data_IF_799976507876
#
_entry.id   IF_799976507876
#
_cell.length_a   1.000
_cell.length_b   1.000
_cell.length_c   1.000
_cell.angle_alpha   90.00
_cell.angle_beta   90.00
_cell.angle_gamma   90.00
#
_symmetry.space_group_name_H-M   'P 1'
#
loop_
_entity.id
_entity.type
_entity.pdbx_description
1 polymer ?
#
# COMPACT_ATOMS: atom_id res chain seq x y z
N UNK A 1 -43.10 7.74 -28.15
CA UNK A 1 -42.64 6.18 -27.62
C UNK A 1 -41.85 7.07 -26.82
N UNK A 2 -42.31 6.58 -25.47
CA UNK A 2 -41.82 7.16 -23.93
C UNK A 2 -40.48 6.15 -24.00
N UNK A 3 -39.85 6.74 -23.53
CA UNK A 3 -38.27 5.79 -22.96
C UNK A 3 -38.47 5.84 -21.56
N UNK A 4 -38.80 4.28 -21.26
CA UNK A 4 -38.83 3.65 -19.67
C UNK A 4 -37.55 3.45 -19.15
N UNK A 5 -37.10 4.97 -18.59
CA UNK A 5 -36.10 4.62 -17.71
C UNK A 5 -35.79 3.91 -16.89
N UNK A 6 -34.72 2.57 -17.00
CA UNK A 6 -34.98 1.86 -15.86
C UNK A 6 -34.61 2.64 -14.52
N UNK A 7 -35.28 2.69 -13.47
CA UNK A 7 -35.26 4.02 -12.21
C UNK A 7 -34.04 3.04 -11.36
N UNK A 8 -32.95 3.56 -11.38
CA UNK A 8 -32.00 2.80 -10.83
C UNK A 8 -32.33 1.90 -9.31
N UNK A 9 -31.74 0.95 -9.48
CA UNK A 9 -32.75 -0.01 -8.22
C UNK A 9 -31.97 0.35 -6.79
N UNK A 10 -32.28 1.20 -5.92
CA UNK A 10 -32.05 1.59 -4.75
C UNK A 10 -30.90 0.99 -4.22
N UNK A 11 -30.17 0.91 -3.62
CA UNK A 11 -29.01 0.97 -3.06
C UNK A 11 -29.65 -0.39 -1.76
N UNK A 12 -29.11 -1.08 -1.54
CA UNK A 12 -29.07 -2.21 -0.87
C UNK A 12 -28.35 -2.57 0.12
N UNK A 13 -28.50 -2.55 1.72
CA UNK A 13 -27.21 -3.37 2.40
C UNK A 13 -27.69 -4.35 3.23
N UNK A 14 -26.92 -5.41 3.15
CA UNK A 14 -27.09 -6.86 3.31
C UNK A 14 -25.82 -6.76 4.56
N UNK A 15 -26.47 -7.84 5.77
CA UNK A 15 -25.56 -7.65 6.32
C UNK A 15 -25.27 -9.64 6.58
N UNK A 16 -24.07 -9.74 6.51
CA UNK A 16 -22.96 -10.80 5.73
C UNK A 16 -23.19 -11.78 7.21
N UNK A 17 -23.49 -11.90 8.34
CA UNK A 17 -23.39 -12.46 9.61
C UNK A 17 -21.56 -11.95 10.14
N UNK A 18 -21.50 -12.45 11.31
CA UNK A 18 -20.31 -12.23 11.64
C UNK A 18 -18.89 -12.34 11.00
N UNK A 19 -17.95 -12.04 10.97
CA UNK A 19 -16.38 -12.49 10.88
C UNK A 19 -16.13 -13.54 11.99
N UNK A 20 -14.71 -14.31 11.91
CA UNK A 20 -13.87 -15.50 12.76
C UNK A 20 -13.37 -14.27 14.12
N UNK A 21 -13.71 -13.19 14.37
CA UNK A 21 -13.30 -12.42 15.04
C UNK A 21 -14.48 -11.63 15.81
N UNK A 22 -15.88 -12.13 15.35
CA UNK A 22 -17.18 -11.84 16.17
C UNK A 22 -17.53 -10.35 15.37
N UNK A 23 -16.92 -10.07 14.31
CA UNK A 23 -17.56 -8.85 13.82
C UNK A 23 -18.29 -8.54 13.02
N UNK A 24 -19.17 -7.76 12.89
CA UNK A 24 -20.70 -7.84 12.15
C UNK A 24 -19.87 -7.08 10.29
N UNK A 25 -20.22 -7.88 9.58
CA UNK A 25 -20.02 -7.41 8.00
C UNK A 25 -20.81 -7.05 7.33
N UNK A 26 -20.79 -6.23 6.23
CA UNK A 26 -21.73 -5.95 5.11
C UNK A 26 -21.59 -5.56 4.19
N UNK A 27 -22.11 -5.84 3.10
CA UNK A 27 -22.53 -5.77 1.62
C UNK A 27 -23.49 -4.79 1.29
N UNK A 28 -22.97 -3.48 0.31
CA UNK A 28 -23.79 -2.94 0.02
C UNK A 28 -23.74 -2.51 -1.46
N UNK A 29 -24.97 -3.20 -2.41
CA UNK A 29 -24.67 -3.16 -3.84
C UNK A 29 -26.04 -1.92 -4.26
N UNK A 30 -25.78 -1.42 -6.11
CA UNK A 30 -25.91 -0.48 -6.08
C UNK A 30 -24.89 0.18 -7.52
N UNK A 31 -25.26 1.36 -8.34
CA UNK A 31 -24.22 1.91 -9.07
C UNK A 31 -23.25 1.84 -8.52
N UNK A 32 -22.34 1.19 -9.74
CA UNK A 32 -20.68 0.39 -9.63
C UNK A 32 -19.90 2.36 -9.69
N UNK A 33 -20.56 3.52 -10.29
CA UNK A 33 -19.97 4.62 -10.62
C UNK A 33 -20.25 5.78 -9.51
N UNK A 34 -20.79 5.51 -8.25
CA UNK A 34 -21.29 6.05 -7.34
C UNK A 34 -20.25 5.79 -5.88
N UNK A 35 -20.33 6.67 -4.60
CA UNK A 35 -19.78 6.53 -3.69
C UNK A 35 -20.64 5.95 -2.96
N UNK A 36 -20.29 4.78 -2.25
CA UNK A 36 -21.16 4.15 -0.91
C UNK A 36 -20.86 4.60 0.60
N UNK A 37 -21.52 4.66 1.15
CA UNK A 37 -20.43 5.15 2.48
C UNK A 37 -21.91 4.55 3.88
N UNK A 38 -21.44 3.89 4.70
CA UNK A 38 -21.77 2.95 5.36
C UNK A 38 -21.69 3.47 6.51
N UNK A 39 -22.73 4.03 7.48
CA UNK A 39 -22.80 4.81 8.42
C UNK A 39 -23.92 3.81 9.26
N UNK A 40 -23.05 4.21 10.59
CA UNK A 40 -23.54 3.52 12.16
C UNK A 40 -24.14 4.69 12.86
N UNK A 41 -25.05 4.47 13.15
CA UNK A 41 -25.80 4.96 14.85
C UNK A 41 -26.06 4.09 15.99
N UNK A 42 -26.02 4.54 17.08
CA UNK A 42 -26.23 3.75 18.57
C UNK A 42 -27.61 4.43 18.61
N UNK A 43 -28.08 5.47 18.28
CA UNK A 43 -29.40 6.22 18.79
C UNK A 43 -30.43 6.02 17.73
N UNK A 44 -30.48 6.02 16.39
CA UNK A 44 -31.28 6.08 15.24
C UNK A 44 -30.84 7.83 14.84
N UNK A 45 -29.98 9.08 15.44
CA UNK A 45 -29.99 10.54 15.72
C UNK A 45 -29.07 10.94 15.04
N UNK A 46 -27.72 10.49 15.79
CA UNK A 46 -26.32 10.56 15.17
C UNK A 46 -25.31 9.42 14.65
N UNK A 47 -25.44 9.64 13.31
CA UNK A 47 -25.19 9.06 12.15
C UNK A 47 -23.33 9.04 12.31
N UNK A 48 -22.25 7.92 12.04
CA UNK A 48 -20.81 8.24 11.79
C UNK A 48 -20.89 7.58 10.60
N UNK A 49 -20.08 8.12 9.33
CA UNK A 49 -19.51 7.51 8.30
C UNK A 49 -18.48 6.49 9.27
N UNK A 50 -19.24 4.81 8.84
CA UNK A 50 -18.03 3.94 9.05
C UNK A 50 -17.04 3.22 8.46
N UNK A 51 -17.39 3.18 7.03
CA UNK A 51 -16.95 3.42 5.89
C UNK A 51 -17.41 3.76 4.33
N UNK A 52 -16.19 3.97 3.47
CA UNK A 52 -16.49 4.26 2.01
C UNK A 52 -16.03 3.65 1.10
N UNK A 53 -16.63 3.35 0.09
CA UNK A 53 -16.11 2.56 -0.87
C UNK A 53 -16.57 3.28 -2.31
N UNK A 54 -16.01 2.91 -3.25
CA UNK A 54 -16.27 2.88 -5.06
C UNK A 54 -17.42 2.04 -5.40
N UNK A 55 -18.74 2.15 -6.20
CA UNK A 55 -19.49 1.27 -6.59
C UNK A 55 -19.76 -0.20 -5.43
N UNK A 56 -19.71 0.40 -3.95
CA UNK A 56 -20.03 -0.65 -3.21
C UNK A 56 -19.17 -1.01 -2.21
N UNK A 57 -19.55 -1.79 -1.09
CA UNK A 57 -19.22 -2.69 -0.28
C UNK A 57 -19.24 -4.14 -0.09
N UNK A 58 -17.95 -4.87 0.14
CA UNK A 58 -18.28 -6.30 -0.09
C UNK A 58 -17.69 -6.90 1.58
N UNK A 59 -18.65 -7.59 2.47
CA UNK A 59 -18.39 -7.85 3.54
C UNK A 59 -17.29 -6.98 4.58
N UNK A 60 -17.13 -5.97 4.28
CA UNK A 60 -16.96 -4.67 5.31
C UNK A 60 -17.76 -4.82 6.41
N UNK A 61 -16.00 -5.38 7.31
CA UNK A 61 -16.39 -5.53 8.79
C UNK A 61 -16.66 -4.14 9.57
N UNK A 62 -17.35 -4.38 10.76
CA UNK A 62 -17.77 -2.98 11.69
C UNK A 62 -16.68 -3.15 12.71
N UNK A 63 -15.27 -2.51 12.46
CA UNK A 63 -13.84 -2.96 13.15
C UNK A 63 -14.13 -2.19 14.79
N UNK A 64 -14.91 -1.33 15.32
CA UNK A 64 -15.29 -0.63 16.28
C UNK A 64 -16.45 -1.09 16.93
N UNK A 65 -16.74 -2.61 16.82
CA UNK A 65 -18.28 -3.14 17.51
C UNK A 65 -18.21 -2.99 19.10
N UNK A 66 -18.75 -2.27 19.94
CA UNK A 66 -18.95 -2.32 21.06
C UNK A 66 -19.20 -3.70 21.96
N UNK A 67 -18.81 -3.82 22.88
CA UNK A 67 -19.44 -5.55 23.62
C UNK A 67 -20.73 -5.50 23.57
N UNK A 68 -21.28 -4.53 23.98
CA UNK A 68 -22.82 -4.26 24.28
C UNK A 68 -23.69 -3.06 23.50
N UNK A 69 -25.26 -3.26 23.50
CA UNK A 69 -25.83 -1.81 22.92
C UNK A 69 -26.55 -2.03 21.56
N UNK A 70 -27.37 -1.72 21.04
CA UNK A 70 -27.75 -1.48 19.67
C UNK A 70 -26.79 -0.48 19.14
N UNK A 71 -27.22 -1.18 17.83
CA UNK A 71 -26.15 -0.71 16.44
C UNK A 71 -26.85 -0.55 15.66
N UNK A 72 -27.31 -0.02 14.74
CA UNK A 72 -28.29 0.43 13.25
C UNK A 72 -27.30 1.04 12.48
N UNK A 73 -27.47 0.47 11.58
CA UNK A 73 -26.57 0.17 10.08
C UNK A 73 -27.23 1.30 9.06
N UNK A 74 -27.11 2.00 7.99
CA UNK A 74 -27.46 2.49 6.77
C UNK A 74 -26.18 2.18 6.01
N UNK A 75 -26.32 2.26 4.62
CA UNK A 75 -25.91 3.16 3.41
C UNK A 75 -26.39 4.27 2.83
N UNK A 76 -25.52 5.26 2.74
CA UNK A 76 -26.02 7.16 1.43
C UNK A 76 -24.97 6.53 0.55
N UNK A 77 -26.12 6.27 -0.77
CA UNK A 77 -25.09 6.50 -2.09
C UNK A 77 -25.06 7.89 -2.62
N UNK A 78 -24.28 8.66 -2.70
CA UNK A 78 -23.91 9.47 -3.33
C UNK A 78 -23.06 9.71 -4.66
N UNK A 79 -23.44 10.94 -5.90
CA UNK A 79 -22.25 11.02 -6.88
C UNK A 79 -20.75 11.30 -6.38
N UNK A 80 -19.61 10.62 -6.76
CA UNK A 80 -18.26 11.10 -6.66
C UNK A 80 -18.19 12.33 -6.48
N UNK A 81 -17.11 13.30 -5.59
CA UNK A 81 -16.72 14.37 -5.43
C UNK A 81 -15.59 14.58 -5.01
N UNK A 82 -14.91 16.08 -5.45
CA UNK A 82 -13.62 15.90 -5.61
C UNK A 82 -12.78 15.81 -4.22
N UNK A 83 -13.80 15.22 -2.82
CA UNK A 83 -13.13 14.74 -1.91
C UNK A 83 -13.31 13.34 -1.57
N UNK A 84 -13.65 12.12 -2.59
CA UNK A 84 -13.99 11.04 -2.57
C UNK A 84 -12.64 10.59 -3.14
N UNK A 85 -11.91 11.00 -2.86
CA UNK A 85 -10.10 10.72 -2.96
C UNK A 85 -9.61 9.53 -2.38
N UNK A 86 -10.21 9.08 -1.09
CA UNK A 86 -10.02 8.37 0.00
C UNK A 86 -10.83 7.75 0.54
N UNK A 87 -10.73 5.89 0.20
CA UNK A 87 -11.44 4.86 0.58
C UNK A 87 -11.10 4.18 2.12
N UNK A 88 -12.08 3.45 2.52
CA UNK A 88 -11.70 2.29 3.55
C UNK A 88 -12.17 1.22 2.90
N UNK A 89 -12.51 0.70 1.83
CA UNK A 89 -12.17 -0.34 1.02
C UNK A 89 -11.97 -0.19 -0.48
N UNK A 90 -11.67 -0.93 -1.23
CA UNK A 90 -10.82 -1.23 -2.66
C UNK A 90 -11.47 -2.32 -2.89
N UNK A 91 -11.48 -2.66 -4.38
CA UNK A 91 -11.96 -2.87 -5.27
C UNK A 91 -10.33 -4.22 -5.02
N UNK A 92 -11.03 -5.47 -5.54
CA UNK A 92 -8.98 -6.03 -5.49
C UNK A 92 -8.91 -6.61 -6.77
N UNK A 93 -7.74 -5.71 -6.90
CA UNK A 93 -7.47 -6.02 -8.44
C UNK A 93 -7.26 -5.01 -9.81
N UNK A 94 -8.59 -4.04 -9.40
CA UNK A 94 -9.31 -3.66 -10.24
C UNK A 94 -9.97 -2.28 -10.00
N UNK A 95 -9.89 -1.74 -8.85
CA UNK A 95 -10.35 -0.57 -8.06
C UNK A 95 -9.70 0.81 -8.79
N UNK A 96 -10.51 1.97 -8.93
CA UNK A 96 -9.88 3.30 -9.32
C UNK A 96 -8.95 3.70 -8.64
N UNK A 97 -8.92 3.02 -7.62
CA UNK A 97 -7.64 3.92 -6.49
C UNK A 97 -6.27 2.92 -7.22
N UNK A 98 -5.93 2.12 -7.96
CA UNK A 98 -4.79 1.45 -8.26
C UNK A 98 -3.50 2.45 -9.01
N UNK A 99 -2.52 2.38 -8.61
CA UNK A 99 -1.35 3.06 -9.29
C UNK A 99 -2.11 3.04 -10.86
N UNK A 100 -1.08 4.13 -11.79
CA UNK A 100 -1.08 4.36 -12.97
C UNK A 100 -0.32 2.64 -13.91
N UNK A 101 -0.74 2.18 -14.42
CA UNK A 101 -0.41 1.40 -15.12
C UNK A 101 0.83 1.56 -16.08
N UNK A 102 2.01 1.26 -15.82
CA UNK A 102 3.45 1.60 -16.66
C UNK A 102 2.95 1.78 -17.58
N UNK A 103 2.52 0.86 -17.98
CA UNK A 103 2.19 0.76 -19.59
C UNK A 103 1.29 0.70 -20.10
N UNK A 104 0.03 -0.10 -21.50
CA UNK A 104 -0.86 -0.66 -21.75
C UNK A 104 -0.60 -2.25 -21.68
N UNK A 105 0.98 -2.79 -21.15
CA UNK A 105 1.32 -3.94 -21.38
C UNK A 105 2.30 -4.26 -20.49
N UNK A 106 1.97 -3.35 -18.87
CA UNK A 106 2.70 -3.46 -18.12
C UNK A 106 2.65 -4.64 -17.19
N UNK A 107 3.78 -5.64 -17.13
CA UNK A 107 3.65 -6.59 -16.63
C UNK A 107 4.38 -6.64 -15.01
N UNK A 108 4.20 -5.16 -14.33
CA UNK A 108 4.68 -4.89 -13.49
C UNK A 108 3.54 -4.60 -12.40
N UNK A 109 3.45 -5.03 -10.49
CA UNK A 109 2.63 -4.80 -9.99
C UNK A 109 1.84 -3.74 -10.00
N UNK A 110 0.68 -3.26 -9.71
CA UNK A 110 0.01 -2.33 -9.37
C UNK A 110 -0.14 -2.14 -8.03
N UNK A 111 -0.58 -1.16 -7.60
CA UNK A 111 -0.87 -0.70 -5.84
C UNK A 111 -1.69 0.01 -5.45
N UNK A 112 -2.37 0.26 -4.51
CA UNK A 112 -3.01 1.07 -3.90
C UNK A 112 -2.14 1.63 -2.32
N UNK A 113 -1.87 2.42 -2.08
CA UNK A 113 -1.43 3.42 -0.86
C UNK A 113 -2.29 3.22 0.09
N UNK A 114 -2.23 2.78 1.23
CA UNK A 114 -3.15 3.11 2.35
C UNK A 114 -2.12 3.43 3.44
N UNK A 115 -3.00 4.25 4.67
CA UNK A 115 -2.48 4.77 5.71
C UNK A 115 -3.56 5.05 6.83
N UNK A 116 -2.91 3.84 7.88
CA UNK A 116 -2.98 3.04 9.51
C UNK A 116 -2.88 4.86 10.70
N UNK A 117 -4.16 5.69 10.48
CA UNK A 117 -4.09 6.34 11.62
C UNK A 117 -4.07 5.79 12.76
N UNK A 118 -3.15 6.02 13.87
CA UNK A 118 -2.99 4.91 15.38
C UNK A 118 -4.24 5.39 16.18
N UNK A 119 -4.45 6.93 15.94
CA UNK A 119 -5.75 7.38 16.98
C UNK A 119 -7.24 6.55 16.17
N UNK A 120 -7.03 6.35 15.18
CA UNK A 120 -8.58 5.56 14.40
C UNK A 120 -8.19 4.63 14.04
N UNK A 121 -8.19 3.48 15.17
CA UNK A 121 -7.96 1.72 15.00
C UNK A 121 -8.74 1.50 14.37
N UNK A 122 -9.98 1.68 14.10
CA UNK A 122 -11.38 1.25 13.07
C UNK A 122 -11.06 1.41 11.88
N UNK A 123 -10.59 2.44 11.17
CA UNK A 123 -9.94 2.62 9.65
C UNK A 123 -8.73 2.01 9.03
N UNK A 124 -8.78 2.09 8.27
CA UNK A 124 -7.75 2.05 7.06
C UNK A 124 -8.04 2.99 5.87
N UNK A 125 -7.54 3.84 5.72
CA UNK A 125 -7.67 4.73 4.60
C UNK A 125 -6.70 4.35 3.24
N UNK A 126 -7.85 4.49 2.31
CA UNK A 126 -7.08 3.98 1.03
C UNK A 126 -6.93 5.40 0.00
N UNK A 127 -5.63 5.65 -0.24
CA UNK A 127 -5.74 6.95 -1.74
C UNK A 127 -5.91 6.56 -2.79
N UNK A 128 -6.10 7.27 -3.32
CA UNK A 128 -6.25 7.39 -4.74
C UNK A 128 -4.80 7.71 -4.84
N UNK A 129 -4.23 6.59 -5.62
CA UNK A 129 -2.63 6.13 -5.69
C UNK A 129 -2.50 6.85 -7.18
N UNK A 130 -3.55 7.33 -7.97
CA UNK A 130 -3.10 7.67 -9.27
C UNK A 130 -3.16 9.96 -8.79
N UNK A 131 -3.88 9.96 -8.20
CA UNK A 131 -4.26 11.31 -7.66
C UNK A 131 -2.94 11.40 -6.83
N UNK A 132 -2.51 10.97 -6.00
CA UNK A 132 -1.26 11.15 -4.88
C UNK A 132 -0.71 9.80 -4.98
N UNK A 133 0.57 10.24 -5.86
CA UNK A 133 1.83 9.17 -5.69
C UNK A 133 2.19 8.75 -4.47
N UNK A 134 2.20 10.14 -3.66
CA UNK A 134 3.05 9.76 -2.22
C UNK A 134 1.95 9.94 -1.00
N UNK A 135 1.97 9.31 -0.07
CA UNK A 135 1.21 9.56 1.17
C UNK A 135 1.02 10.52 1.71
N UNK A 136 2.45 11.26 1.83
CA UNK A 136 2.58 12.58 1.96
C UNK A 136 1.49 13.89 1.30
N UNK A 137 1.25 13.67 0.31
CA UNK A 137 0.61 14.80 -0.59
C UNK A 137 -1.29 14.51 -0.43
N UNK A 138 -1.20 13.04 -0.11
CA UNK A 138 -2.75 12.51 0.26
C UNK A 138 -3.25 13.16 1.83
N UNK A 139 -2.17 12.26 2.49
CA UNK A 139 -2.18 12.79 4.20
C UNK A 139 -2.74 14.17 4.31
N UNK A 140 -1.64 14.92 4.16
CA UNK A 140 -1.58 16.48 4.61
C UNK A 140 -3.00 16.97 4.05
N UNK A 141 -3.68 16.61 3.27
CA UNK A 141 -4.91 17.06 2.28
C UNK A 141 -5.92 16.80 2.47
N UNK A 142 -5.83 14.89 3.30
CA UNK A 142 -7.10 14.64 3.68
C UNK A 142 -7.00 14.27 5.26
N UNK A 143 -6.41 14.13 5.94
CA UNK A 143 -6.25 13.33 6.74
C UNK A 143 -5.86 14.58 8.26
N UNK A 144 -6.63 15.31 8.97
CA UNK A 144 -6.75 15.74 9.88
C UNK A 144 -5.71 15.81 11.07
N UNK A 145 -5.11 15.05 11.52
CA UNK A 145 -3.93 15.22 12.09
C UNK A 145 -2.19 15.57 11.52
N UNK A 146 -2.58 15.26 10.15
CA UNK A 146 -1.29 15.79 9.47
C UNK A 146 -1.37 17.00 8.37
N UNK A 147 -2.29 18.16 8.45
CA UNK A 147 -2.79 19.11 8.09
C UNK A 147 -1.40 19.99 8.35
N UNK A 148 -0.80 20.58 7.36
CA UNK A 148 -0.28 21.95 7.55
C UNK A 148 1.06 21.45 7.99
N UNK A 149 1.64 19.78 7.51
CA UNK A 149 3.04 19.22 8.11
C UNK A 149 3.99 19.38 7.02
N UNK A 150 5.25 19.67 7.39
CA UNK A 150 6.34 19.80 6.03
C UNK A 150 6.26 18.01 6.18
N UNK A 151 6.91 17.97 4.83
CA UNK A 151 7.58 16.58 3.94
C UNK A 151 8.09 16.03 5.33
N UNK A 152 9.43 16.52 5.88
CA UNK A 152 10.44 15.90 6.96
C UNK A 152 9.86 15.74 8.11
N UNK A 153 8.61 16.49 8.53
CA UNK A 153 7.81 16.32 9.73
C UNK A 153 6.77 15.05 9.48
N UNK A 154 5.97 14.98 8.24
CA UNK A 154 5.44 13.52 7.93
C UNK A 154 6.01 12.26 8.10
N UNK A 155 7.27 12.34 7.99
CA UNK A 155 8.28 12.12 7.74
C UNK A 155 8.62 11.08 8.73
N UNK A 156 8.83 12.14 9.90
CA UNK A 156 9.44 11.86 11.04
C UNK A 156 8.09 11.18 12.13
N UNK A 157 6.68 11.23 11.74
CA UNK A 157 5.73 10.85 12.19
C UNK A 157 5.05 9.25 11.87
N UNK A 158 5.66 9.23 10.54
CA UNK A 158 4.97 7.95 10.02
C UNK A 158 5.91 7.25 9.52
N UNK A 159 7.40 7.54 9.16
CA UNK A 159 8.09 6.49 9.27
C UNK A 159 9.23 6.10 10.25
N UNK A 160 9.48 6.88 11.46
CA UNK A 160 9.63 6.27 12.39
C UNK A 160 8.85 5.83 13.77
N UNK A 161 9.02 5.02 14.82
CA UNK A 161 7.99 4.70 15.69
C UNK A 161 8.22 5.77 16.64
N UNK A 162 9.36 6.75 16.92
CA UNK A 162 9.00 8.08 18.04
C UNK A 162 8.31 8.24 17.74
N UNK A 163 7.09 8.87 18.43
CA UNK A 163 6.23 9.85 18.26
C UNK A 163 5.32 9.55 16.88
N UNK A 164 4.89 8.06 16.53
CA UNK A 164 4.84 8.20 15.22
C UNK A 164 2.81 7.87 15.36
N UNK A 165 2.59 8.81 14.39
CA UNK A 165 1.30 9.09 14.40
C UNK A 165 0.06 8.06 13.64
N UNK A 166 0.56 7.64 12.43
CA UNK A 166 0.18 6.77 11.81
C UNK A 166 1.34 5.85 11.10
N UNK A 167 0.88 4.45 10.44
CA UNK A 167 2.09 3.49 9.39
C UNK A 167 1.11 3.75 8.19
N UNK A 168 2.35 3.63 7.27
CA UNK A 168 1.99 4.05 5.61
C UNK A 168 2.34 3.02 5.05
N UNK A 169 1.76 2.31 4.18
CA UNK A 169 1.70 1.46 3.40
C UNK A 169 1.06 1.32 1.99
N UNK A 170 1.38 -0.53 0.82
CA UNK A 170 0.62 -0.40 -0.22
C UNK A 170 0.01 -1.66 0.11
N UNK A 171 -1.29 -2.00 -0.87
CA UNK A 171 -1.90 -3.08 -0.97
C UNK A 171 -0.92 -3.21 -2.39
N UNK A 172 -0.51 -4.21 -2.99
CA UNK A 172 -0.16 -4.78 -4.27
C UNK A 172 -0.77 -5.96 -4.86
N UNK A 173 -0.51 -5.89 -6.27
CA UNK A 173 -1.30 -6.75 -6.76
C UNK A 173 0.11 -7.17 -7.97
N UNK A 174 -0.12 -8.46 -8.04
CA UNK A 174 1.14 -9.28 -9.08
C UNK A 174 0.78 -8.76 -10.62
N UNK A 175 1.13 -8.68 -11.19
CA UNK A 175 0.73 -8.67 -12.84
C UNK A 175 -0.02 -9.62 -13.25
N UNK A 176 -0.64 -9.94 -13.99
CA UNK A 176 -1.64 -10.74 -14.51
C UNK A 176 -1.92 -12.06 -15.03
N UNK A 177 -0.38 -12.66 -14.56
CA UNK A 177 0.11 -13.97 -14.27
C UNK A 177 -0.35 -14.45 -13.48
N UNK A 178 -0.57 -13.73 -12.30
CA UNK A 178 -0.92 -14.55 -10.82
C UNK A 178 -2.25 -13.61 -10.11
N UNK A 179 -3.56 -13.84 -10.73
CA UNK A 179 -4.73 -13.06 -10.42
C UNK A 179 -5.45 -13.21 -9.25
N UNK A 180 -4.91 -14.53 -8.18
CA UNK A 180 -5.17 -14.66 -7.23
C UNK A 180 -4.29 -14.61 -5.49
N UNK A 181 -3.34 -13.75 -5.46
CA UNK A 181 -2.45 -12.84 -4.99
C UNK A 181 -2.76 -11.36 -4.91
N UNK A 182 -2.70 -10.64 -3.91
CA UNK A 182 -2.52 -9.65 -3.55
C UNK A 182 -0.97 -9.97 -2.02
N UNK A 183 -0.32 -8.61 -2.16
CA UNK A 183 0.37 -8.62 -0.71
C UNK A 183 0.38 -7.17 -0.10
N UNK A 184 0.54 -7.15 1.37
CA UNK A 184 0.32 -6.08 1.63
C UNK A 184 1.88 -5.48 2.53
N UNK A 185 2.33 -4.39 1.88
CA UNK A 185 3.76 -3.92 2.35
C UNK A 185 3.10 -2.88 3.31
N UNK A 186 4.29 -2.50 4.61
CA UNK A 186 4.28 -1.51 5.17
C UNK A 186 5.71 -0.72 5.17
N UNK A 187 5.55 0.44 4.79
CA UNK A 187 6.87 1.43 4.81
C UNK A 187 7.54 2.04 6.46
N UNK A 188 8.70 2.20 6.70
CA UNK A 188 9.17 2.64 7.64
C UNK A 188 10.60 2.31 7.42
N UNK A 189 11.70 4.15 7.98
CA UNK A 189 12.66 3.39 8.01
C UNK A 189 13.66 2.46 9.28
N UNK A 190 12.95 2.46 10.31
CA UNK A 190 13.43 1.73 11.31
C UNK A 190 12.36 0.55 11.31
N UNK A 191 13.17 -1.30 11.53
CA UNK A 191 12.15 -1.97 12.16
C UNK A 191 10.64 -1.98 12.79
N UNK A 192 9.93 -2.28 12.47
CA UNK A 192 8.85 -2.48 13.54
C UNK A 192 8.31 -3.68 14.16
N UNK A 193 7.85 -3.74 15.63
CA UNK A 193 7.85 -5.00 16.07
C UNK A 193 6.56 -6.03 15.36
N UNK A 194 6.79 -6.82 15.44
CA UNK A 194 6.76 -7.94 14.64
C UNK A 194 5.00 -8.20 15.00
N UNK A 195 4.57 -7.99 16.33
CA UNK A 195 3.37 -7.64 16.97
C UNK A 195 2.37 -7.07 16.27
N UNK A 196 2.87 -5.31 15.74
CA UNK A 196 2.01 -4.60 15.66
C UNK A 196 2.55 -5.17 14.01
N UNK A 197 3.19 -5.84 13.36
CA UNK A 197 2.91 -5.96 12.70
C UNK A 197 1.90 -6.81 11.61
N UNK A 198 1.68 -7.74 12.18
CA UNK A 198 0.42 -8.87 12.28
C UNK A 198 -0.95 -8.23 12.54
N UNK A 199 -1.08 -7.57 14.05
CA UNK A 199 -2.40 -6.14 14.33
C UNK A 199 -2.62 -5.39 13.10
N UNK A 200 -1.65 -4.69 12.18
CA UNK A 200 -1.60 -4.31 10.66
C UNK A 200 -2.09 -4.95 10.15
N UNK A 201 -2.14 -5.34 9.73
CA UNK A 201 -1.54 -6.55 8.74
C UNK A 201 -3.24 -7.36 8.78
N UNK A 202 -3.71 -8.05 10.05
CA UNK A 202 -4.76 -7.94 10.02
C UNK A 202 -6.02 -7.11 9.77
N UNK A 203 -5.88 -5.99 10.03
CA UNK A 203 -6.45 -4.88 9.95
C UNK A 203 -6.59 -4.57 8.42
N UNK A 204 -5.63 -4.16 7.87
CA UNK A 204 -6.20 -4.33 6.37
C UNK A 204 -6.15 -5.37 5.45
N UNK A 205 -6.16 -6.88 6.29
CA UNK A 205 -6.69 -7.82 5.28
C UNK A 205 -8.13 -7.85 5.47
N UNK A 206 -8.80 -7.59 6.99
CA UNK A 206 -9.98 -7.50 6.86
C UNK A 206 -11.10 -6.63 6.09
N UNK A 207 -10.14 -5.83 5.34
CA UNK A 207 -11.45 -4.78 4.53
C UNK A 207 -11.27 -5.05 3.24
N UNK A 208 -10.16 -5.76 3.17
CA UNK A 208 -9.90 -6.19 1.61
C UNK A 208 -11.06 -7.25 1.29
N UNK A 209 -12.15 -7.02 0.29
CA UNK A 209 -12.62 -8.38 -0.51
C UNK A 209 -11.91 -9.13 -1.31
N UNK A 210 -11.39 -10.07 -0.56
CA UNK A 210 -10.54 -11.15 -1.01
C UNK A 210 -11.48 -11.71 -1.78
N UNK A 211 -11.11 -12.57 -3.17
CA UNK A 211 -12.16 -13.43 -3.92
C UNK A 211 -12.00 -15.19 -3.12
N UNK A 212 -12.82 -15.79 -3.14
CA UNK A 212 -12.74 -17.40 -2.43
C UNK A 212 -11.24 -17.66 -3.26
N UNK A 213 -10.62 -18.70 -2.66
CA UNK A 213 -9.03 -19.32 -2.95
C UNK A 213 -7.67 -18.18 -3.31
N UNK A 214 -8.29 -16.87 -3.42
CA UNK A 214 -7.22 -15.80 -3.16
C UNK A 214 -6.63 -15.76 -1.60
N UNK A 215 -4.94 -15.47 -2.21
CA UNK A 215 -4.25 -15.27 -1.06
C UNK A 215 -4.08 -13.70 -0.77
N UNK A 216 -3.63 -13.58 0.45
CA UNK A 216 -2.91 -12.05 0.74
C UNK A 216 -1.70 -12.91 1.83
N UNK A 217 -0.75 -11.80 0.96
CA UNK A 217 0.72 -12.16 1.67
C UNK A 217 1.49 -10.93 2.52
N UNK A 218 2.05 -11.33 3.24
CA UNK A 218 2.53 -10.00 3.68
C UNK A 218 4.40 -9.66 2.92
N UNK A 219 4.10 -8.68 2.65
CA UNK A 219 5.54 -8.30 1.60
C UNK A 219 6.65 -7.53 1.85
N UNK A 220 7.59 -7.70 3.25
CA UNK A 220 8.25 -6.23 3.89
C UNK A 220 8.65 -5.84 2.90
N UNK A 221 8.97 -4.40 3.24
CA UNK A 221 10.19 -3.63 2.97
C UNK A 221 11.79 -3.82 3.58
N UNK A 222 12.58 -3.03 2.95
CA UNK A 222 13.96 -3.40 2.58
C UNK A 222 14.06 -3.49 4.71
N UNK A 223 13.84 -2.24 5.39
CA UNK A 223 14.00 -2.13 6.56
C UNK A 223 13.16 -2.93 7.58
N UNK A 224 11.99 -3.90 7.32
CA UNK A 224 11.23 -4.53 7.68
C UNK A 224 11.65 -6.47 7.58
N UNK A 225 12.89 -6.34 6.76
CA UNK A 225 12.49 -8.14 6.15
C UNK A 225 13.44 -8.53 7.32
N UNK A 226 14.40 -8.45 7.69
CA UNK A 226 15.60 -9.06 8.89
C UNK A 226 14.43 -9.32 9.84
N UNK A 227 13.74 -8.29 10.22
CA UNK A 227 13.10 -9.00 11.61
C UNK A 227 11.40 -9.74 11.32
N UNK A 228 11.09 -9.46 9.91
CA UNK A 228 9.87 -10.63 9.21
C UNK A 228 10.46 -11.91 9.09
N UNK A 229 11.79 -11.59 8.78
CA UNK A 229 12.62 -13.10 8.44
C UNK A 229 12.86 -14.00 9.66
N UNK A 230 13.49 -13.26 10.72
CA UNK A 230 13.57 -13.77 11.93
C UNK A 230 12.47 -14.30 12.37
N UNK A 231 11.06 -13.91 12.16
CA UNK A 231 9.84 -14.46 12.71
C UNK A 231 9.29 -15.39 11.93
N UNK A 232 9.27 -15.74 10.90
CA UNK A 232 8.46 -16.73 9.86
C UNK A 232 7.57 -17.53 10.37
N UNK A 233 7.89 -18.14 11.41
CA UNK A 233 7.55 -19.70 12.14
C UNK A 233 5.93 -19.03 12.98
N UNK A 234 6.45 -17.65 13.18
CA UNK A 234 5.23 -16.99 14.36
C UNK A 234 3.87 -16.01 13.59
N UNK A 235 4.68 -15.58 12.32
CA UNK A 235 3.45 -15.17 11.32
C UNK A 235 2.64 -16.23 10.96
N UNK A 236 3.88 -17.37 10.34
CA UNK A 236 2.72 -18.40 9.77
C UNK A 236 1.45 -19.51 10.90
N UNK A 237 2.21 -19.61 11.95
CA UNK A 237 1.45 -19.88 13.07
C UNK A 237 0.08 -18.51 13.20
N UNK A 238 -0.12 -17.73 12.58
CA UNK A 238 -1.26 -16.87 12.38
C UNK A 238 -1.44 -17.04 11.01
N UNK A 239 -1.27 -17.90 10.38
CA UNK A 239 -2.21 -17.26 8.93
C UNK A 239 -1.64 -16.62 8.23
N UNK A 240 -0.17 -15.44 8.33
CA UNK A 240 0.58 -14.56 7.79
C UNK A 240 1.60 -15.27 7.31
N UNK A 241 1.51 -15.76 5.54
CA UNK A 241 2.17 -16.24 4.92
C UNK A 241 3.42 -14.61 4.47
N UNK A 242 4.89 -14.73 4.66
CA UNK A 242 5.66 -13.82 4.27
C UNK A 242 6.31 -14.16 2.65
N UNK A 243 6.34 -13.35 1.68
CA UNK A 243 6.69 -13.51 0.58
C UNK A 243 7.60 -12.15 0.21
N UNK A 244 8.81 -12.19 -0.58
CA UNK A 244 9.53 -11.07 -1.06
C UNK A 244 9.33 -10.81 -2.71
N UNK A 245 9.73 -9.65 -3.29
CA UNK A 245 9.23 -9.75 -4.44
C UNK A 245 10.14 -9.97 -5.14
N UNK A 246 10.68 -10.91 -5.14
CA UNK A 246 11.31 -11.65 -6.14
C UNK A 246 10.81 -13.33 -6.59
N UNK A 247 8.94 -13.07 -5.84
CA UNK A 247 8.04 -14.25 -6.07
C UNK A 247 7.43 -13.92 -7.62
N UNK A 248 6.87 -12.49 -7.86
CA UNK A 248 6.75 -11.57 -8.83
C UNK A 248 7.63 -11.19 -9.85
N UNK A 249 8.87 -11.14 -9.66
CA UNK A 249 9.56 -10.98 -10.97
C UNK A 249 9.65 -12.12 -12.19
N UNK A 250 9.82 -11.56 -13.20
CA UNK A 250 9.22 -12.13 -14.27
C UNK A 250 10.68 -12.13 -15.45
N UNK A 251 11.77 -11.07 -14.66
CA UNK A 251 12.89 -10.77 -15.43
C UNK A 251 13.78 -9.49 -15.14
N UNK A 252 14.33 -8.88 -16.16
CA UNK A 252 14.80 -7.81 -15.43
C UNK A 252 13.96 -6.54 -15.90
N UNK A 253 14.13 -5.53 -14.65
CA UNK A 253 12.68 -4.85 -14.04
C UNK A 253 13.86 -3.14 -14.52
N UNK A 254 12.71 -2.53 -15.16
CA UNK A 254 13.03 -1.07 -15.41
C UNK A 254 12.56 -0.33 -14.44
N UNK A 255 12.69 0.04 -13.27
CA UNK A 255 11.80 1.33 -12.43
C UNK A 255 11.44 2.54 -12.72
N UNK A 256 12.97 2.80 -13.19
CA UNK A 256 12.49 4.28 -13.76
C UNK A 256 13.41 4.06 -15.00
N UNK A 257 12.94 4.49 -16.62
CA UNK A 257 13.46 4.61 -17.41
C UNK A 257 14.39 5.69 -17.78
N UNK A 258 15.42 5.82 -18.17
CA UNK A 258 16.22 7.41 -18.46
C UNK A 258 17.62 6.44 -19.05
N UNK A 259 18.59 7.39 -19.16
CA UNK A 259 20.16 7.26 -19.34
C UNK A 259 20.94 8.22 -18.54
N UNK A 260 22.11 7.47 -17.80
CA UNK A 260 23.07 8.15 -17.20
C UNK A 260 24.46 7.48 -17.49
N UNK A 261 25.22 8.07 -17.63
CA UNK A 261 26.80 8.40 -17.79
C UNK A 261 27.58 8.39 -16.10
N UNK A 262 28.31 7.61 -15.77
CA UNK A 262 28.74 7.67 -14.28
C UNK A 262 29.65 5.99 -14.43
N UNK A 263 30.30 6.39 -12.79
CA UNK A 263 30.86 4.94 -12.71
C UNK A 263 30.20 4.01 -11.62
N UNK A 264 30.30 3.14 -12.24
CA UNK A 264 29.35 2.26 -11.22
C UNK A 264 30.59 2.14 -9.80
N UNK A 265 29.73 1.93 -8.73
CA UNK A 265 30.03 1.54 -7.21
C UNK A 265 29.12 0.70 -6.63
N UNK A 266 29.80 -0.39 -6.33
CA UNK A 266 29.04 -1.53 -5.27
C UNK A 266 29.29 -1.05 -3.86
N UNK A 267 27.65 -0.79 -3.11
CA UNK A 267 27.80 0.05 -1.73
C UNK A 267 26.76 -1.17 -1.67
N UNK A 268 27.06 -2.03 -0.61
CA UNK A 268 25.77 -2.80 0.35
C UNK A 268 24.60 -1.32 0.86
N UNK A 269 23.59 -2.15 0.68
CA UNK A 269 22.31 -1.10 1.31
C UNK A 269 22.62 -0.48 2.63
N UNK A 270 23.06 -1.47 3.75
CA UNK A 270 22.95 -0.60 4.91
C UNK A 270 24.48 0.09 5.27
N UNK A 271 25.26 0.45 3.77
CA UNK A 271 26.28 1.33 3.84
C UNK A 271 26.25 2.56 2.99
N UNK A 272 25.32 3.10 2.15
CA UNK A 272 25.12 3.90 1.04
C UNK A 272 25.27 5.00 2.05
N UNK A 273 24.78 5.70 2.91
CA UNK A 273 24.56 7.05 3.88
C UNK A 273 26.13 7.27 3.91
N UNK A 274 26.82 6.02 4.70
CA UNK A 274 27.89 6.30 5.27
C UNK A 274 29.20 6.61 4.24
N UNK A 275 28.73 5.47 3.21
CA UNK A 275 29.77 5.78 1.86
C UNK A 275 29.88 6.88 1.22
N UNK A 276 28.49 7.85 0.92
CA UNK A 276 28.10 8.99 0.55
C UNK A 276 28.81 10.06 1.32
N UNK A 277 28.48 10.31 2.89
CA UNK A 277 28.73 11.16 3.24
C UNK A 277 30.71 11.24 3.57
N UNK A 278 31.27 9.85 3.13
CA UNK A 278 32.41 10.09 2.93
C UNK A 278 33.09 10.51 1.61
N UNK A 279 32.54 10.41 0.58
CA UNK A 279 32.85 10.72 -0.58
C UNK A 279 33.28 9.68 -1.63
N UNK A 280 32.98 8.28 -0.80
CA UNK A 280 33.17 7.26 -1.78
C UNK A 280 31.98 6.72 -2.48
N UNK A 281 30.90 7.26 -2.36
CA UNK A 281 29.77 7.55 -3.35
C UNK A 281 29.43 8.95 -3.90
N UNK A 282 29.45 9.87 -4.90
CA UNK A 282 29.04 10.50 -5.27
C UNK A 282 27.86 10.72 -6.22
N UNK A 283 27.36 11.86 -6.02
CA UNK A 283 26.58 12.46 -7.54
C UNK A 283 26.41 11.37 -8.70
N UNK A 284 27.55 11.64 -9.16
CA UNK A 284 27.80 11.53 -10.67
C UNK A 284 28.27 9.77 -10.88
N UNK A 285 28.22 9.16 -9.57
CA UNK A 285 28.35 7.28 -9.63
C UNK A 285 26.73 6.99 -9.84
N UNK A 286 26.81 6.06 -10.63
CA UNK A 286 25.56 5.06 -10.73
C UNK A 286 25.93 3.65 -9.38
N UNK A 287 25.12 3.96 -8.67
CA UNK A 287 24.85 3.00 -7.24
C UNK A 287 24.42 1.44 -7.63
N UNK A 288 25.44 0.45 -7.63
CA UNK A 288 24.83 -0.98 -7.49
C UNK A 288 24.84 -1.64 -5.97
N UNK A 289 23.74 -2.08 -5.83
CA UNK A 289 23.23 -2.42 -4.50
C UNK A 289 22.16 -3.41 -3.94
N UNK A 290 23.01 -4.50 -2.67
CA UNK A 290 22.25 -5.67 -2.65
C UNK A 290 20.65 -5.74 -2.54
N UNK A 291 20.75 -4.40 -1.99
CA UNK A 291 19.01 -4.08 -1.80
C UNK A 291 18.64 -2.42 -1.78
N UNK A 292 16.97 -2.45 -1.86
CA UNK A 292 17.11 -0.89 -2.52
C UNK A 292 16.23 -0.39 -0.36
N UNK A 293 17.03 0.21 0.42
CA UNK A 293 16.11 0.96 0.79
C UNK A 293 15.44 2.18 0.92
N UNK A 294 14.79 2.45 1.67
CA UNK A 294 13.33 3.76 1.76
C UNK A 294 14.00 4.79 1.53
N UNK A 295 15.56 5.22 1.66
CA UNK A 295 16.14 6.70 0.76
C UNK A 295 17.77 6.14 0.98
N UNK A 296 17.71 6.63 -0.79
CA UNK A 296 19.39 6.58 -1.38
C UNK A 296 19.42 8.17 -1.81
N UNK A 297 20.62 8.36 -1.05
CA UNK A 297 21.67 9.95 -1.36
C UNK A 297 21.44 10.12 -3.47
N UNK A 298 21.56 11.47 -3.60
CA UNK A 298 21.06 11.80 -4.92
C UNK A 298 22.18 10.92 -5.93
N UNK A 299 22.22 10.15 -6.34
CA UNK A 299 23.24 9.45 -7.87
C UNK A 299 22.60 9.56 -9.38
N UNK A 300 23.65 9.24 -9.83
CA UNK A 300 23.33 9.34 -11.29
C UNK A 300 22.52 8.44 -11.97
N UNK A 301 22.63 7.07 -10.98
CA UNK A 301 21.66 5.72 -11.53
C UNK A 301 21.86 5.21 -10.34
N UNK A 302 20.66 3.82 -10.30
CA UNK A 302 20.88 3.08 -9.63
C UNK A 302 20.65 1.86 -9.95
N UNK A 303 21.10 0.32 -9.89
CA UNK A 303 21.42 -0.86 -10.22
C UNK A 303 21.00 -1.95 -8.77
N UNK A 304 19.84 -2.15 -8.99
CA UNK A 304 19.73 -3.05 -7.54
C UNK A 304 20.22 -4.71 -8.07
N UNK A 305 20.58 -5.79 -6.90
CA UNK A 305 20.68 -7.04 -7.43
C UNK A 305 19.65 -7.90 -6.91
N UNK A 306 18.94 -7.10 -6.05
CA UNK A 306 17.68 -7.85 -5.33
C UNK A 306 16.40 -6.99 -6.08
N UNK A 307 15.52 -7.97 -6.59
CA UNK A 307 13.92 -7.27 -7.18
C UNK A 307 13.38 -6.42 -5.92
N UNK A 308 13.40 -4.82 -6.21
CA UNK A 308 12.12 -4.31 -5.38
C UNK A 308 10.97 -3.94 -5.88
N UNK A 309 9.90 -3.58 -4.69
CA UNK A 309 8.94 -3.43 -5.28
C UNK A 309 8.67 -1.66 -6.41
N UNK A 310 7.87 -1.75 -7.49
CA UNK A 310 7.50 -0.42 -8.30
C UNK A 310 6.97 0.40 -7.54
N UNK A 311 6.45 0.29 -5.86
CA UNK A 311 6.11 1.12 -5.26
C UNK A 311 7.03 2.20 -4.35
N UNK A 312 8.35 1.38 -4.22
CA UNK A 312 9.46 2.29 -3.68
C UNK A 312 9.46 3.65 -3.23
N UNK A 313 9.60 4.14 -2.58
CA UNK A 313 9.86 5.42 -2.58
C UNK A 313 11.03 5.86 -3.32
N UNK A 314 12.26 5.58 -3.45
CA UNK A 314 12.91 5.49 -4.48
C UNK A 314 12.45 5.09 -5.65
N UNK A 315 11.87 4.11 -6.11
CA UNK A 315 11.20 4.09 -7.78
C UNK A 315 10.35 5.44 -8.05
N UNK A 316 9.84 6.04 -6.98
CA UNK A 316 9.22 6.96 -7.75
C UNK A 316 9.86 8.41 -7.38
N UNK A 317 10.82 8.32 -6.51
CA UNK A 317 11.58 9.86 -6.65
C UNK A 317 12.35 9.66 -7.88
N UNK A 318 13.34 8.62 -8.79
CA UNK A 318 13.98 8.06 -9.82
C UNK A 318 13.53 8.39 -10.93
N UNK A 319 12.42 8.47 -10.70
CA UNK A 319 11.20 8.69 -11.90
C UNK A 319 11.23 10.59 -12.04
N UNK A 320 10.60 10.72 -10.59
CA UNK A 320 10.75 12.41 -10.65
C UNK A 320 12.02 13.37 -10.79
N UNK A 321 13.30 12.85 -10.36
CA UNK A 321 14.57 13.15 -10.93
C UNK A 321 15.39 12.95 -12.11
N UNK A 322 14.48 11.72 -12.98
CA UNK A 322 14.80 11.47 -14.51
C UNK A 322 16.41 10.68 -14.19
N UNK A 323 16.40 9.87 -13.02
CA UNK A 323 17.41 8.73 -12.85
C UNK A 323 17.13 7.42 -12.99
N UNK A 324 18.14 6.94 -13.73
CA UNK A 324 17.52 5.27 -13.95
C UNK A 324 17.90 4.39 -13.10
N UNK A 325 16.62 3.61 -12.72
CA UNK A 325 16.74 2.55 -11.48
C UNK A 325 16.18 1.45 -12.44
N UNK A 326 16.78 0.19 -12.34
CA UNK A 326 16.83 -0.74 -12.64
C UNK A 326 17.10 -2.41 -11.91
N UNK A 327 16.58 -3.42 -12.17
CA UNK A 327 17.40 -4.58 -11.36
C UNK A 327 17.59 -5.78 -12.71
N UNK A 328 18.17 -6.00 -12.34
CA UNK A 328 19.04 -7.39 -13.80
C UNK A 328 18.67 -8.88 -13.02
N UNK A 329 17.67 -9.54 -13.62
CA UNK A 329 17.43 -10.93 -13.63
C UNK A 329 18.35 -11.88 -12.93
N UNK A 330 19.13 -12.01 -14.00
CA UNK A 330 20.53 -12.85 -14.66
C UNK A 330 21.70 -12.90 -13.29
N UNK A 331 21.80 -14.37 -12.68
CA UNK A 331 22.04 -14.32 -11.29
C UNK A 331 24.15 -13.72 -11.98
N UNK A 332 24.60 -14.40 -12.67
CA UNK A 332 25.90 -14.47 -13.35
C UNK A 332 26.08 -12.84 -13.27
N UNK A 333 25.35 -12.10 -13.86
CA UNK A 333 25.97 -10.59 -14.16
C UNK A 333 25.38 -10.01 -12.74
N UNK A 334 24.76 -10.44 -11.38
CA UNK A 334 24.85 -9.86 -10.48
C UNK A 334 25.77 -10.47 -9.37
N UNK A 335 26.35 -11.54 -9.63
CA UNK A 335 27.53 -12.32 -9.11
C UNK A 335 28.80 -11.56 -9.05
N UNK A 336 29.03 -10.95 -10.52
CA UNK A 336 30.19 -9.87 -11.03
C UNK A 336 30.31 -8.80 -10.35
N UNK A 337 29.43 -8.14 -9.71
CA UNK A 337 29.33 -6.51 -9.56
C UNK A 337 29.72 -6.48 -8.58
N UNK A 338 29.66 -7.02 -7.52
CA UNK A 338 30.39 -6.68 -6.15
C UNK A 338 32.22 -7.10 -6.41
N UNK A 339 32.55 -7.54 -7.41
CA UNK A 339 34.03 -7.84 -7.94
C UNK A 339 34.85 -6.48 -8.72
N UNK A 340 33.67 -5.89 -9.16
CA UNK A 340 34.70 -4.46 -9.94
C UNK A 340 34.91 -3.14 -9.24
#
# INVERSE_FOLDING_TARGET
MGAWGLQAQPAQLMWSGPDENGRLRFTSSGPSNQVHRLEVSTDLRQWQELARAMGGLTGYPDLNLPAEGPRFYRVRVTAPGPADDGLNQVRWGDDPFLSEPWSPWSLKPRWVKFTLVLAQPDRVWFQDSRKYPFHYDYAVARLAPFRGMSREEFDAVTLRREGQLAVVGAVLWPPMAEPGEAAIQFAGQEPFPIEQVAEWFERVRSVLPVPPGARVVYMPAFEQADVARENLAWLAARGIEVRGPEAWAVGDECYAPGWALGRLKWVPAGEIATAYAEGRLRPEDILATDAVPAEVPPVAGVVSLSPATPNSHMAILARSFGSPFGWMAEADRRAAIPGL
#
